data_IF_692057861271
#
_entry.id   IF_692057861271
#
_cell.length_a   1.000
_cell.length_b   1.000
_cell.length_c   1.000
_cell.angle_alpha   90.00
_cell.angle_beta   90.00
_cell.angle_gamma   90.00
#
_symmetry.space_group_name_H-M   'P 1'
#
loop_
_entity.id
_entity.type
_entity.pdbx_description
1 polymer ?
#
# COMPACT_ATOMS: atom_id res chain seq x y z
N UNK A 1 -12.27 13.54 -1.19
CA UNK A 1 -12.80 13.18 -2.74
C UNK A 1 -12.48 13.87 -3.16
N UNK A 2 -11.84 13.69 -4.60
CA UNK A 2 -11.79 14.48 -6.24
C UNK A 2 -13.06 14.52 -7.04
N UNK A 3 -13.92 15.47 -6.91
CA UNK A 3 -15.11 15.21 -8.29
C UNK A 3 -14.81 15.42 -9.66
N UNK A 4 -14.05 16.28 -9.85
CA UNK A 4 -13.74 16.25 -11.24
C UNK A 4 -12.17 16.38 -11.55
N UNK A 5 -11.82 16.31 -12.26
CA UNK A 5 -10.27 16.66 -13.12
C UNK A 5 -9.80 17.83 -13.14
N UNK A 6 -8.21 18.22 -12.63
CA UNK A 6 -7.93 19.26 -12.94
C UNK A 6 -8.16 20.32 -14.15
N UNK A 7 -9.31 21.15 -14.29
CA UNK A 7 -9.25 21.89 -15.24
C UNK A 7 -8.13 21.78 -16.43
N UNK A 8 -8.44 21.66 -17.75
CA UNK A 8 -7.82 21.70 -18.79
C UNK A 8 -7.31 20.31 -19.52
N UNK A 9 -6.28 20.66 -20.27
CA UNK A 9 -5.27 19.43 -20.28
C UNK A 9 -4.44 19.20 -19.48
N UNK A 10 -4.59 17.73 -19.11
CA UNK A 10 -3.70 17.34 -17.56
C UNK A 10 -2.37 17.08 -18.31
N UNK A 11 -1.88 16.34 -19.54
CA UNK A 11 -0.98 16.45 -20.06
C UNK A 11 -0.23 16.96 -20.23
N UNK A 12 -0.62 18.52 -20.46
CA UNK A 12 0.26 19.87 -20.54
C UNK A 12 0.78 20.24 -19.07
N UNK A 13 0.44 19.66 -18.02
CA UNK A 13 0.59 20.17 -16.92
C UNK A 13 1.60 18.53 -16.27
N UNK A 14 1.38 17.69 -16.56
CA UNK A 14 2.13 16.78 -16.39
C UNK A 14 1.32 15.82 -15.21
N UNK A 15 0.07 16.32 -14.97
CA UNK A 15 -0.95 15.33 -13.83
C UNK A 15 -1.37 14.29 -14.55
N UNK A 16 -1.63 13.14 -13.68
CA UNK A 16 -2.21 11.97 -13.85
C UNK A 16 -3.73 12.44 -13.64
N UNK A 17 -4.98 11.65 -14.12
CA UNK A 17 -6.17 11.75 -14.10
C UNK A 17 -6.32 11.62 -12.56
N UNK A 18 -7.33 12.75 -11.67
CA UNK A 18 -7.43 12.49 -9.94
C UNK A 18 -9.33 12.43 -10.06
N UNK A 19 -9.72 12.73 -11.11
CA UNK A 19 -11.26 12.17 -10.32
C UNK A 19 -11.35 10.74 -10.05
N UNK A 20 -12.12 11.31 -8.89
CA UNK A 20 -12.35 9.57 -8.51
C UNK A 20 -11.37 9.23 -7.12
N UNK A 21 -10.69 10.20 -7.22
CA UNK A 21 -9.34 9.80 -6.17
C UNK A 21 -9.39 10.28 -4.22
N UNK A 22 -8.93 9.94 -3.77
CA UNK A 22 -8.84 10.56 -2.48
C UNK A 22 -7.37 11.01 -2.43
N UNK A 23 -6.68 12.54 -1.36
CA UNK A 23 -5.78 13.01 -1.20
C UNK A 23 -4.97 12.60 -0.05
N UNK A 24 -3.86 12.71 0.60
CA UNK A 24 -3.65 12.26 1.91
C UNK A 24 -4.01 13.49 2.79
N UNK A 25 -4.33 14.89 2.18
CA UNK A 25 -5.01 15.76 3.19
C UNK A 25 -6.02 16.27 3.24
N UNK A 26 -6.42 16.77 2.19
CA UNK A 26 -7.94 17.95 1.63
C UNK A 26 -8.16 17.58 0.29
N UNK A 27 -9.23 17.68 -0.15
CA UNK A 27 -10.06 17.75 -0.97
C UNK A 27 -9.38 19.09 -2.00
N UNK A 28 -9.02 20.03 -1.33
CA UNK A 28 -8.63 21.03 -2.38
C UNK A 28 -7.18 21.19 -2.74
N UNK A 29 -6.14 20.16 -2.04
CA UNK A 29 -5.11 19.95 -2.66
C UNK A 29 -5.52 19.20 -4.00
N UNK A 30 -6.25 18.47 -4.30
CA UNK A 30 -6.45 17.90 -5.30
C UNK A 30 -5.49 16.87 -6.24
N UNK A 31 -4.42 16.27 -5.53
CA UNK A 31 -3.08 15.41 -5.65
C UNK A 31 -3.57 14.52 -4.99
N UNK A 32 -4.30 12.96 -6.11
CA UNK A 32 -4.82 11.68 -5.29
C UNK A 32 -3.39 11.06 -5.01
N UNK A 33 -3.86 10.08 -3.68
CA UNK A 33 -2.39 9.55 -4.06
C UNK A 33 -3.13 7.74 -4.15
N UNK A 34 -2.47 6.94 -4.39
CA UNK A 34 -3.07 5.38 -4.70
C UNK A 34 -3.54 4.67 -3.47
N UNK A 35 -2.44 4.84 -2.57
CA UNK A 35 -3.20 4.21 -1.11
C UNK A 35 -3.76 4.98 -0.15
N UNK A 36 -4.18 6.13 -0.41
CA UNK A 36 -5.32 7.19 0.21
C UNK A 36 -6.65 6.78 -0.52
N UNK A 37 -6.98 7.06 -1.89
CA UNK A 37 -7.82 6.37 -2.59
C UNK A 37 -7.94 4.61 -2.44
N UNK A 38 -7.02 3.78 -2.25
CA UNK A 38 -7.29 2.96 -2.10
C UNK A 38 -8.29 2.24 -0.57
N UNK A 39 -7.34 2.85 0.52
CA UNK A 39 -8.28 2.87 2.04
C UNK A 39 -9.41 3.67 1.76
N UNK A 40 -8.95 4.41 1.42
CA UNK A 40 -10.67 5.61 1.32
C UNK A 40 -11.87 4.98 0.98
N UNK A 41 -11.48 3.73 -0.32
CA UNK A 41 -12.46 2.96 -0.96
C UNK A 41 -12.80 1.64 -0.13
N UNK A 42 -11.76 0.97 0.91
CA UNK A 42 -11.99 0.29 1.73
C UNK A 42 -13.10 0.77 3.13
N UNK A 43 -12.66 1.77 3.51
CA UNK A 43 -13.36 2.71 4.43
C UNK A 43 -14.76 2.60 4.09
N UNK A 44 -14.99 3.26 2.91
CA UNK A 44 -16.32 3.58 2.41
C UNK A 44 -17.21 1.87 2.33
N UNK A 45 -16.58 1.27 1.79
CA UNK A 45 -17.32 -0.52 1.65
C UNK A 45 -17.38 -0.95 2.81
N UNK A 46 -16.90 -0.37 3.79
CA UNK A 46 -16.79 -1.28 5.14
C UNK A 46 -18.23 -0.55 5.87
N UNK A 47 -18.05 0.92 5.75
CA UNK A 47 -19.30 1.42 6.67
C UNK A 47 -20.34 1.31 5.65
N UNK A 48 -20.45 0.48 4.26
CA UNK A 48 -21.26 0.55 4.00
C UNK A 48 -22.34 -0.69 4.33
N UNK A 49 -21.92 -1.75 4.97
CA UNK A 49 -22.41 -2.67 5.89
C UNK A 49 -23.07 -2.65 7.06
N UNK A 50 -22.51 -0.90 7.62
CA UNK A 50 -23.25 -0.93 8.86
C UNK A 50 -24.42 -0.19 8.16
N UNK A 51 -25.20 0.26 9.43
CA UNK A 51 -26.65 0.81 9.71
C UNK A 51 -26.99 1.50 9.04
N UNK A 52 -27.36 2.60 8.25
CA UNK A 52 -27.02 3.85 7.60
C UNK A 52 -27.29 5.15 8.90
N UNK A 53 -28.38 4.69 9.56
CA UNK A 53 -29.02 5.65 10.96
C UNK A 53 -27.08 5.97 11.61
N UNK A 54 -26.25 5.05 11.79
CA UNK A 54 -24.75 5.09 12.64
C UNK A 54 -24.00 5.79 12.10
N UNK A 55 -24.11 5.79 10.64
CA UNK A 55 -22.52 6.56 9.67
C UNK A 55 -22.94 6.78 8.11
N UNK A 56 -24.50 7.22 8.15
CA UNK A 56 -24.86 7.76 6.82
C UNK A 56 -25.12 7.10 5.85
N UNK A 57 -25.79 7.27 4.70
CA UNK A 57 -26.22 6.93 3.80
C UNK A 57 -24.74 6.46 2.86
N UNK A 58 -24.86 5.23 2.43
CA UNK A 58 -23.53 5.07 1.75
C UNK A 58 -23.50 5.97 -0.01
N UNK A 59 -22.25 5.99 -0.39
CA UNK A 59 -22.04 6.68 -1.60
C UNK A 59 -22.04 5.74 -2.65
N UNK A 60 -22.83 6.37 -4.00
CA UNK A 60 -23.36 6.38 -5.22
C UNK A 60 -22.46 5.19 -5.56
N UNK A 61 -22.60 4.35 -6.41
CA UNK A 61 -22.01 3.47 -6.61
C UNK A 61 -20.70 3.56 -8.17
N UNK A 62 -21.42 4.86 -8.96
CA UNK A 62 -20.64 5.51 -9.93
C UNK A 62 -19.68 6.44 -9.57
N UNK A 63 -20.14 6.65 -8.43
CA UNK A 63 -18.65 7.68 -6.91
C UNK A 63 -17.62 6.50 -6.90
N UNK A 64 -17.97 4.94 -6.84
CA UNK A 64 -16.87 4.01 -6.55
C UNK A 64 -16.38 3.45 -7.63
N UNK A 65 -16.88 3.41 -9.26
CA UNK A 65 -16.84 3.48 -10.14
C UNK A 65 -15.16 4.33 -10.72
N UNK A 66 -15.67 5.49 -10.40
CA UNK A 66 -14.47 6.66 -10.69
C UNK A 66 -13.04 6.21 -9.72
N UNK A 67 -13.42 5.30 -8.85
CA UNK A 67 -12.58 5.27 -7.75
C UNK A 67 -11.49 3.82 -8.18
N UNK A 68 -12.15 3.39 -8.45
CA UNK A 68 -11.90 2.15 -9.45
C UNK A 68 -11.40 2.28 -10.71
N UNK A 69 -11.69 3.46 -11.12
CA UNK A 69 -10.84 4.04 -12.69
C UNK A 69 -9.65 4.66 -12.17
N UNK A 70 -9.56 5.44 -11.33
CA UNK A 70 -8.09 5.91 -11.06
C UNK A 70 -7.08 4.83 -10.41
N UNK A 71 -7.38 3.94 -9.56
CA UNK A 71 -6.82 2.89 -9.08
C UNK A 71 -5.98 2.35 -10.39
N UNK A 72 -7.23 1.70 -10.94
CA UNK A 72 -6.63 0.81 -12.08
C UNK A 72 -6.03 1.31 -13.27
N UNK A 73 -5.61 2.65 -13.36
CA UNK A 73 -5.16 3.75 -14.57
C UNK A 73 -3.93 3.91 -14.08
N UNK A 74 -3.41 3.52 -12.61
CA UNK A 74 -2.25 3.70 -11.77
C UNK A 74 -1.46 2.80 -11.66
N UNK A 75 -1.71 1.17 -12.29
CA UNK A 75 -1.14 0.11 -12.24
C UNK A 75 0.76 0.38 -13.00
N UNK A 76 1.76 0.09 -12.55
CA UNK A 76 2.97 0.24 -13.36
C UNK A 76 2.82 -1.11 -14.44
N UNK A 77 3.69 -1.38 -15.19
CA UNK A 77 3.39 -2.68 -16.13
C UNK A 77 4.03 -3.45 -15.59
N UNK A 78 4.94 -3.23 -14.50
CA UNK A 78 5.26 -4.41 -13.81
C UNK A 78 4.20 -4.92 -12.49
N UNK A 79 2.85 -4.08 -12.45
CA UNK A 79 1.86 -4.57 -11.42
C UNK A 79 1.80 -3.70 -9.99
N UNK A 80 3.36 -2.98 -10.15
CA UNK A 80 3.00 -2.23 -8.78
C UNK A 80 2.43 -0.72 -9.01
N UNK A 81 2.37 0.18 -7.90
CA UNK A 81 1.41 1.14 -7.74
C UNK A 81 3.02 2.21 -7.16
N UNK A 82 2.95 3.23 -7.09
CA UNK A 82 3.76 4.25 -6.62
C UNK A 82 2.40 5.17 -5.52
N UNK A 83 2.64 5.95 -5.13
CA UNK A 83 2.14 7.06 -4.12
C UNK A 83 0.69 7.78 -4.70
N UNK A 84 1.56 8.80 -5.72
CA UNK A 84 0.95 9.75 -6.80
C UNK A 84 0.65 9.48 -7.92
N UNK A 85 1.91 9.23 -8.80
CA UNK A 85 1.29 9.14 -10.46
C UNK A 85 2.43 7.37 -10.97
N UNK A 86 1.86 7.32 -12.21
CA UNK A 86 2.94 6.07 -12.69
C UNK A 86 4.86 6.37 -12.60
N UNK A 87 4.96 5.16 -12.51
CA UNK A 87 7.13 5.68 -12.83
C UNK A 87 7.12 5.90 -13.96
N UNK A 88 7.58 6.89 -14.38
CA UNK A 88 7.17 7.58 -15.55
C UNK A 88 8.93 7.47 -16.05
N UNK A 89 10.00 6.97 -15.47
CA UNK A 89 10.95 6.78 -16.04
C UNK A 89 11.96 6.03 -15.36
N UNK A 90 13.19 5.78 -15.41
CA UNK A 90 14.26 4.53 -15.16
C UNK A 90 14.88 5.08 -14.19
N UNK A 91 14.89 4.05 -12.52
CA UNK A 91 15.66 3.90 -11.43
C UNK A 91 17.25 4.72 -11.75
N UNK A 92 18.05 4.94 -12.71
CA UNK A 92 19.26 5.22 -13.24
C UNK A 92 19.18 6.42 -12.90
N UNK A 93 18.19 7.60 -13.23
CA UNK A 93 18.02 8.70 -12.81
C UNK A 93 18.83 8.75 -11.55
N UNK A 94 18.40 8.32 -10.25
CA UNK A 94 18.61 8.26 -9.00
C UNK A 94 20.19 8.87 -9.03
N UNK A 95 21.34 8.66 -10.03
CA UNK A 95 22.36 8.89 -10.34
C UNK A 95 22.49 10.84 -10.59
N UNK A 96 21.56 10.94 -11.10
CA UNK A 96 21.80 12.60 -11.23
C UNK A 96 20.85 12.98 -9.69
N UNK A 97 20.63 12.59 -8.63
CA UNK A 97 19.58 13.22 -7.82
C UNK A 97 21.16 14.49 -6.98
N UNK A 98 20.31 15.48 -6.98
CA UNK A 98 21.68 16.18 -6.51
C UNK A 98 21.00 16.71 -4.80
N UNK A 99 20.39 16.55 -4.10
CA UNK A 99 19.67 16.77 -3.06
C UNK A 99 20.40 16.96 -1.96
N UNK A 100 21.72 15.55 -2.30
CA UNK A 100 22.80 15.12 -0.87
C UNK A 100 22.17 14.88 0.21
N UNK A 101 20.80 15.19 0.63
CA UNK A 101 20.17 14.71 2.21
C UNK A 101 19.20 13.80 1.79
N UNK A 102 18.66 13.31 0.57
CA UNK A 102 17.68 12.73 0.51
C UNK A 102 17.74 11.81 -1.15
N UNK A 103 17.16 10.33 -0.83
CA UNK A 103 17.39 9.15 -1.24
C UNK A 103 15.91 8.79 -2.11
N UNK A 104 16.04 8.17 -3.06
CA UNK A 104 14.25 7.98 -3.98
C UNK A 104 13.28 9.14 -4.05
N UNK A 105 14.32 10.31 -4.69
CA UNK A 105 13.44 11.53 -5.16
C UNK A 105 13.22 11.70 -6.37
N UNK A 106 14.06 11.08 -7.61
CA UNK A 106 14.08 11.40 -8.75
C UNK A 106 13.07 10.89 -9.47
N UNK A 107 12.12 9.94 -8.88
CA UNK A 107 11.01 9.45 -9.97
C UNK A 107 10.41 9.09 -8.94
N UNK A 108 8.87 8.95 -9.28
CA UNK A 108 8.15 8.35 -8.59
C UNK A 108 8.50 6.32 -8.51
N UNK A 109 8.26 6.20 -7.67
CA UNK A 109 8.93 4.44 -7.24
C UNK A 109 8.04 3.56 -7.09
N UNK A 110 7.80 2.36 -7.20
CA UNK A 110 7.11 1.25 -6.94
C UNK A 110 6.89 1.24 -5.42
N UNK A 111 5.73 0.97 -4.92
CA UNK A 111 5.71 0.75 -3.40
C UNK A 111 5.04 -0.47 -2.77
N UNK A 112 5.66 -1.28 -1.50
CA UNK A 112 4.76 -2.26 -1.24
C UNK A 112 3.73 -1.86 -0.67
N UNK A 113 3.65 -0.78 0.36
CA UNK A 113 2.35 -0.09 1.32
C UNK A 113 1.22 0.06 0.05
N UNK A 114 1.49 0.82 -0.96
CA UNK A 114 0.63 1.05 -1.90
C UNK A 114 0.61 0.32 -2.44
N UNK A 115 1.22 -0.65 -3.19
CA UNK A 115 0.17 -1.83 -3.98
C UNK A 115 -0.80 -2.31 -3.01
N UNK A 116 -0.05 -2.77 -1.81
CA UNK A 116 -0.81 -3.70 -0.98
C UNK A 116 -2.15 -2.95 -0.59
N UNK A 117 -2.40 -1.62 -0.84
CA UNK A 117 -3.44 -0.81 -0.02
C UNK A 117 -4.28 -1.23 -1.15
N UNK A 118 -4.23 -0.98 -2.62
CA UNK A 118 -4.65 -0.96 -3.73
C UNK A 118 -5.22 -2.55 -4.11
N UNK A 119 -4.39 -3.63 -3.44
CA UNK A 119 -4.76 -5.11 -3.59
C UNK A 119 -6.27 -5.47 -2.65
N UNK A 120 -5.86 -4.97 -1.38
CA UNK A 120 -6.83 -4.94 -0.10
C UNK A 120 -8.79 -4.24 -1.10
N UNK A 121 -8.20 -2.94 -1.38
CA UNK A 121 -9.50 -2.21 -1.51
C UNK A 121 -10.33 -2.85 -3.06
N UNK A 122 -9.24 -3.42 -4.05
CA UNK A 122 -9.82 -3.94 -4.84
C UNK A 122 -10.45 -5.44 -4.42
N UNK A 123 -9.90 -6.12 -3.76
CA UNK A 123 -10.23 -7.10 -3.76
C UNK A 123 -11.84 -7.37 -2.73
N UNK A 124 -11.85 -6.18 -1.87
CA UNK A 124 -13.06 -6.03 -1.20
C UNK A 124 -14.32 -5.32 -2.22
N UNK A 125 -13.87 -4.42 -3.08
CA UNK A 125 -14.65 -4.47 -3.74
C UNK A 125 -15.30 -5.18 -4.70
N UNK A 126 -14.21 -6.04 -5.38
CA UNK A 126 -14.68 -7.53 -6.01
C UNK A 126 -15.59 -8.11 -5.64
N UNK A 127 -15.74 -8.52 -4.44
CA UNK A 127 -16.19 -9.19 -3.54
C UNK A 127 -17.78 -8.95 -3.06
N UNK A 128 -17.65 -7.69 -2.63
CA UNK A 128 -18.75 -6.41 -2.73
C UNK A 128 -19.77 -6.55 -4.20
N UNK A 129 -19.09 -5.59 -5.18
CA UNK A 129 -19.75 -6.02 -6.57
C UNK A 129 -18.94 -7.38 -7.51
N UNK A 130 -20.02 -8.56 -7.20
CA UNK A 130 -19.02 -9.46 -8.11
C UNK A 130 -19.79 -9.45 -9.57
N UNK A 131 -20.65 -9.19 -9.73
CA UNK A 131 -21.04 -8.69 -10.78
C UNK A 131 -20.37 -7.59 -11.50
N UNK A 132 -19.53 -7.06 -11.17
CA UNK A 132 -18.89 -5.40 -12.15
C UNK A 132 -18.35 -5.83 -13.46
N UNK A 133 -18.90 -4.91 -14.09
CA UNK A 133 -18.37 -5.07 -15.90
C UNK A 133 -17.18 -5.59 -15.76
N UNK A 134 -16.08 -4.58 -15.53
CA UNK A 134 -14.51 -4.51 -15.37
C UNK A 134 -14.10 -5.57 -14.35
N UNK A 135 -14.96 -6.79 -13.89
CA UNK A 135 -14.30 -7.84 -13.03
C UNK A 135 -12.33 -8.75 -13.52
N UNK A 136 -13.30 -8.71 -14.85
CA UNK A 136 -11.48 -9.20 -15.38
C UNK A 136 -10.52 -8.45 -15.32
N UNK A 137 -10.94 -7.37 -15.24
CA UNK A 137 -9.34 -6.30 -15.63
C UNK A 137 -8.99 -5.77 -14.23
N UNK A 138 -10.19 -6.39 -12.95
CA UNK A 138 -9.77 -5.91 -11.41
C UNK A 138 -9.15 -7.29 -10.92
N UNK A 139 -9.37 -8.24 -11.81
CA UNK A 139 -8.62 -9.25 -11.07
C UNK A 139 -7.49 -9.88 -11.82
N UNK A 140 -6.97 -9.12 -12.65
CA UNK A 140 -5.54 -9.28 -13.46
C UNK A 140 -4.80 -8.09 -12.61
N UNK A 141 -5.80 -7.09 -12.21
CA UNK A 141 -4.47 -6.15 -11.53
C UNK A 141 -3.99 -6.78 -10.05
N UNK A 142 -4.68 -7.50 -9.63
CA UNK A 142 -4.63 -8.23 -7.93
C UNK A 142 -3.66 -9.44 -8.41
N UNK A 143 -3.86 -9.72 -9.65
CA UNK A 143 -2.86 -10.78 -9.32
C UNK A 143 -1.12 -10.64 -10.20
N UNK A 144 -1.58 -9.19 -10.52
CA UNK A 144 0.10 -8.77 -11.34
C UNK A 144 0.63 -7.60 -9.93
N UNK A 145 -0.18 -6.96 -8.95
CA UNK A 145 0.21 -7.01 -7.73
C UNK A 145 0.24 -7.88 -6.79
N UNK A 146 -0.04 -8.44 -6.69
CA UNK A 146 0.34 -9.71 -5.63
C UNK A 146 1.96 -9.89 -5.98
N UNK A 147 2.25 -10.61 -7.50
CA UNK A 147 3.15 -11.00 -7.76
C UNK A 147 4.28 -10.33 -7.55
N UNK A 148 4.29 -8.75 -8.04
CA UNK A 148 4.96 -7.78 -7.73
C UNK A 148 5.69 -7.78 -6.21
N UNK A 149 4.45 -7.87 -4.87
CA UNK A 149 5.10 -7.70 -3.66
C UNK A 149 5.62 -9.28 -3.71
N UNK A 150 5.58 -10.45 -4.13
CA UNK A 150 6.44 -11.38 -3.95
C UNK A 150 7.47 -10.92 -4.68
N UNK A 151 7.86 -10.51 -5.46
CA UNK A 151 9.05 -10.35 -6.41
C UNK A 151 10.17 -9.38 -5.74
N UNK A 152 9.80 -8.50 -5.16
CA UNK A 152 10.26 -7.28 -4.29
C UNK A 152 10.55 -7.99 -2.80
N UNK A 153 10.40 -8.74 -2.18
CA UNK A 153 10.63 -9.41 -0.93
C UNK A 153 12.21 -9.69 -0.69
N UNK A 154 12.70 -9.90 0.45
CA UNK A 154 14.25 -9.88 0.71
C UNK A 154 14.39 -10.98 1.16
N UNK A 155 15.47 -11.64 1.15
CA UNK A 155 16.56 -12.88 1.35
C UNK A 155 15.90 -13.04 2.56
N UNK A 156 15.61 -12.45 3.62
CA UNK A 156 15.88 -12.52 5.13
C UNK A 156 13.93 -13.10 5.12
N UNK A 157 13.06 -12.40 4.06
CA UNK A 157 11.33 -12.52 4.56
C UNK A 157 11.12 -11.02 4.55
N UNK A 158 11.37 -10.10 4.48
CA UNK A 158 11.26 -8.51 4.70
C UNK A 158 11.09 -7.87 3.58
N UNK A 159 10.32 -6.90 4.00
CA UNK A 159 10.39 -6.13 2.86
C UNK A 159 10.52 -4.45 3.38
N UNK A 160 10.94 -3.49 2.44
CA UNK A 160 11.71 -2.21 2.98
C UNK A 160 10.84 -1.06 2.67
N UNK A 161 10.14 -0.67 3.80
CA UNK A 161 9.09 0.62 3.80
C UNK A 161 9.68 2.12 3.18
N UNK A 162 9.33 2.80 2.95
CA UNK A 162 9.48 3.55 2.92
C UNK A 162 8.81 4.89 2.85
N UNK A 163 7.68 5.01 3.26
CA UNK A 163 6.80 5.73 4.46
C UNK A 163 6.46 5.80 5.97
N UNK A 164 7.30 4.77 6.47
CA UNK A 164 7.15 4.35 7.74
C UNK A 164 8.64 3.88 8.23
N UNK A 165 8.61 3.68 9.39
CA UNK A 165 10.02 3.13 9.99
C UNK A 165 10.07 1.39 10.27
N UNK A 166 10.50 0.47 9.76
CA UNK A 166 10.66 0.29 7.85
C UNK A 166 10.53 -0.95 7.83
N UNK A 167 10.61 -1.86 8.43
CA UNK A 167 10.85 -3.13 7.96
C UNK A 167 9.19 -4.01 8.93
N UNK A 168 9.04 -3.40 9.89
CA UNK A 168 7.69 -3.80 10.57
C UNK A 168 6.59 -3.48 9.77
N UNK A 169 6.91 -2.36 9.25
CA UNK A 169 5.50 -1.28 8.61
C UNK A 169 5.85 -2.07 7.22
N UNK A 170 6.43 -2.41 6.40
CA UNK A 170 6.44 -2.69 5.03
C UNK A 170 5.88 -4.25 5.21
N UNK A 171 6.69 -5.22 5.96
CA UNK A 171 6.16 -6.64 6.39
C UNK A 171 4.86 -6.64 6.46
N UNK A 172 4.42 -6.05 7.30
CA UNK A 172 2.73 -5.62 7.91
C UNK A 172 2.24 -5.27 6.96
N UNK A 173 2.13 -4.67 5.90
CA UNK A 173 1.83 -4.09 4.46
C UNK A 173 1.76 -5.62 3.69
N UNK A 174 2.73 -5.70 3.22
CA UNK A 174 3.14 -7.08 2.63
C UNK A 174 2.95 -8.24 2.53
N UNK A 175 2.19 -8.70 3.92
CA UNK A 175 1.65 -9.71 4.15
C UNK A 175 0.08 -9.16 4.19
N UNK A 176 -0.38 -8.32 4.38
CA UNK A 176 -1.84 -7.91 4.72
C UNK A 176 -2.58 -7.88 2.60
N UNK A 177 -1.00 -7.32 1.86
CA UNK A 177 -1.80 -7.55 -0.01
C UNK A 177 -1.48 -9.37 -0.06
N UNK A 178 -0.35 -9.88 -0.04
CA UNK A 178 -0.54 -11.17 -0.21
C UNK A 178 -1.73 -11.94 0.42
N UNK A 179 -2.07 -11.73 1.80
CA UNK A 179 -3.37 -12.40 2.39
C UNK A 179 -4.45 -11.96 1.68
N UNK A 180 -4.86 -10.54 1.38
CA UNK A 180 -6.15 -10.46 0.35
C UNK A 180 -6.19 -10.65 -0.78
N UNK A 181 -5.08 -11.51 -1.56
CA UNK A 181 -4.96 -11.75 -2.92
C UNK A 181 -4.88 -13.75 -2.39
N UNK A 182 -5.08 -13.90 -1.24
CA UNK A 182 -5.34 -15.04 -1.38
C UNK A 182 -3.92 -16.44 -0.90
N UNK A 183 -3.10 -15.87 -0.12
CA UNK A 183 -1.91 -16.50 0.13
C UNK A 183 -2.42 -16.79 1.88
N UNK A 184 -1.95 -17.82 1.87
CA UNK A 184 -2.05 -17.99 3.17
C UNK A 184 -0.41 -18.95 3.70
N UNK A 185 -0.42 -19.28 5.11
CA UNK A 185 0.45 -19.57 5.45
C UNK A 185 0.96 -20.94 5.28
N UNK A 186 -0.25 -21.85 4.76
CA UNK A 186 0.32 -22.66 3.68
C UNK A 186 0.74 -23.14 2.46
N UNK A 187 0.34 -22.11 1.74
CA UNK A 187 0.11 -21.85 0.44
C UNK A 187 1.19 -21.36 -0.14
N UNK A 188 1.77 -20.37 0.87
CA UNK A 188 2.98 -19.46 0.58
C UNK A 188 4.39 -19.30 1.13
N UNK A 189 5.33 -19.55 0.49
CA UNK A 189 6.93 -19.12 1.43
C UNK A 189 6.88 -18.03 1.55
N UNK A 190 6.30 -16.96 0.77
CA UNK A 190 6.77 -15.50 1.20
C UNK A 190 6.20 -15.29 2.25
N UNK A 191 4.83 -16.11 2.93
CA UNK A 191 4.20 -15.56 4.19
C UNK A 191 4.98 -16.16 5.16
N UNK A 192 5.59 -17.29 5.15
CA UNK A 192 6.52 -17.75 5.90
C UNK A 192 7.84 -17.46 6.17
N UNK A 193 8.71 -16.56 5.31
CA UNK A 193 9.28 -15.97 5.38
C UNK A 193 9.22 -14.79 6.48
N UNK A 194 7.93 -14.13 6.26
CA UNK A 194 7.52 -12.91 6.67
C UNK A 194 7.66 -12.84 8.40
N UNK A 195 7.35 -14.25 8.28
CA UNK A 195 6.47 -14.70 9.56
C UNK A 195 7.86 -14.84 10.74
N UNK A 196 8.63 -15.63 9.85
CA UNK A 196 10.04 -16.14 10.55
C UNK A 196 11.19 -14.80 10.60
N UNK A 197 10.72 -13.83 9.55
CA UNK A 197 11.41 -12.53 10.01
C UNK A 197 10.60 -11.73 11.25
N UNK A 198 9.74 -11.43 11.42
CA UNK A 198 9.00 -10.40 13.05
C UNK A 198 9.19 -11.64 13.94
N UNK A 199 9.06 -13.19 13.78
CA UNK A 199 9.67 -13.74 15.42
C UNK A 199 11.17 -13.71 15.66
N UNK A 200 11.97 -13.86 14.75
CA UNK A 200 13.19 -13.27 14.75
C UNK A 200 13.75 -11.89 15.45
N UNK A 201 13.32 -11.27 15.20
CA UNK A 201 13.00 -9.53 15.78
C UNK A 201 12.26 -9.35 17.06
N UNK A 202 11.47 -10.04 17.69
CA UNK A 202 10.41 -10.28 18.93
C UNK A 202 11.98 -9.56 19.62
N UNK A 203 11.44 -8.76 20.74
CA UNK A 203 12.32 -8.63 21.88
C UNK A 203 11.90 -9.28 23.26
N UNK A 204 12.58 -10.17 23.72
CA UNK A 204 12.61 -10.87 25.45
C UNK A 204 13.21 -10.06 26.51
N UNK A 205 12.12 -9.90 27.73
CA UNK A 205 10.93 -10.91 28.08
C UNK A 205 9.76 -9.56 27.59
N UNK A 206 9.74 -8.83 26.49
CA UNK A 206 8.74 -7.58 26.66
C UNK A 206 7.88 -8.35 25.25
N UNK A 207 8.14 -9.03 24.75
CA UNK A 207 7.51 -9.50 23.91
C UNK A 207 6.70 -8.64 22.58
N UNK A 208 7.55 -7.66 22.55
CA UNK A 208 7.21 -6.43 21.63
C UNK A 208 8.74 -6.15 20.60
N UNK A 209 7.98 -5.25 19.75
CA UNK A 209 8.63 -4.94 18.27
C UNK A 209 9.41 -3.31 19.00
N UNK A 210 10.55 -2.74 18.46
CA UNK A 210 10.58 -1.56 18.13
C UNK A 210 12.26 -1.36 17.75
N UNK A 211 11.59 -0.33 16.42
CA UNK A 211 12.76 -0.70 15.25
C UNK A 211 13.20 1.09 15.38
N UNK A 212 14.59 1.43 14.88
CA UNK A 212 14.92 2.66 15.36
C UNK A 212 14.96 3.45 13.66
N UNK A 213 15.08 4.61 13.83
CA UNK A 213 15.27 5.54 12.50
C UNK A 213 16.21 4.99 11.46
N UNK A 214 17.30 4.38 11.98
CA UNK A 214 18.36 4.05 11.58
C UNK A 214 18.00 3.08 10.70
N UNK A 215 16.95 2.25 10.96
CA UNK A 215 16.87 1.61 10.28
C UNK A 215 16.36 1.60 8.26
N UNK A 216 15.55 2.93 8.12
CA UNK A 216 15.42 3.24 7.00
C UNK A 216 17.08 4.01 6.21
N UNK A 217 18.18 4.74 7.27
CA UNK A 217 19.12 5.00 6.49
C UNK A 217 19.99 4.01 5.94
N UNK A 218 20.31 3.03 7.50
CA UNK A 218 21.47 1.99 6.93
C UNK A 218 20.81 0.46 5.76
N UNK A 219 19.15 0.49 5.72
CA UNK A 219 18.88 -0.15 5.11
C UNK A 219 18.69 -1.69 6.38
N UNK A 220 18.71 -1.84 7.33
CA UNK A 220 18.71 -2.80 7.95
C UNK A 220 18.13 -2.90 9.22
N UNK A 221 17.36 -3.89 9.92
CA UNK A 221 16.50 -4.07 11.01
C UNK A 221 17.56 -3.40 12.07
N UNK A 222 17.29 -2.60 12.84
CA UNK A 222 17.95 -1.83 13.95
C UNK A 222 17.14 -1.84 15.00
N UNK A 223 17.33 -2.70 16.16
CA UNK A 223 16.74 -1.99 17.33
C UNK A 223 16.72 -1.04 18.15
N UNK A 224 15.78 -0.52 18.46
CA UNK A 224 15.43 0.89 19.54
C UNK A 224 17.05 0.64 20.18
N UNK A 225 17.51 1.77 20.64
CA UNK A 225 18.51 1.94 21.77
C UNK A 225 17.68 1.31 23.33
N UNK A 226 18.16 0.51 23.55
CA UNK A 226 18.10 -0.45 25.14
C UNK A 226 17.39 -2.00 24.82
N UNK A 227 17.14 -1.87 23.36
CA UNK A 227 16.23 -3.15 23.01
C UNK A 227 14.77 -2.89 23.88
N UNK A 228 14.49 -1.59 23.38
CA UNK A 228 13.15 -1.19 23.47
C UNK A 228 11.83 -1.77 22.63
N UNK A 229 10.99 -2.12 23.20
CA UNK A 229 9.30 -2.22 22.72
C UNK A 229 8.71 -1.03 22.14
N UNK A 230 8.15 -0.76 20.78
CA UNK A 230 7.47 0.49 20.26
C UNK A 230 6.19 0.33 20.44
N UNK A 231 5.19 0.39 20.50
CA UNK A 231 3.57 0.61 20.58
C UNK A 231 3.56 0.08 19.33
N UNK A 232 3.70 0.84 18.26
CA UNK A 232 3.40 0.95 16.52
C UNK A 232 4.44 0.03 15.88
N UNK A 233 5.37 -0.43 16.15
CA UNK A 233 6.05 -1.30 15.38
C UNK A 233 5.43 -3.03 16.13
N UNK A 234 5.51 -3.22 17.21
CA UNK A 234 4.45 -4.19 17.90
C UNK A 234 3.33 -4.46 17.50
N UNK A 235 2.23 -3.20 17.24
CA UNK A 235 1.28 -3.26 16.74
C UNK A 235 1.31 -3.81 14.69
N UNK A 236 2.00 -3.43 14.38
CA UNK A 236 2.57 -3.79 12.92
C UNK A 236 2.87 -5.39 12.81
N UNK A 237 4.04 -6.05 13.65
CA UNK A 237 4.19 -7.34 13.93
C UNK A 237 3.13 -8.18 14.27
N UNK A 238 2.37 -7.59 15.22
CA UNK A 238 1.39 -8.27 15.27
C UNK A 238 -0.12 -8.92 14.70
N UNK A 239 -0.23 -7.68 14.14
CA UNK A 239 -1.25 -7.74 12.80
C UNK A 239 -1.12 -8.45 11.54
N UNK A 240 0.28 -8.13 11.25
CA UNK A 240 0.97 -9.02 10.34
C UNK A 240 1.26 -10.64 10.62
N UNK A 241 1.42 -11.10 11.81
CA UNK A 241 1.08 -12.40 12.41
C UNK A 241 -0.68 -12.84 12.82
N UNK A 242 -1.05 -12.21 13.06
CA UNK A 242 -2.99 -12.61 13.11
C UNK A 242 -3.20 -12.82 11.96
N UNK A 243 -3.09 -11.58 10.91
CA UNK A 243 -3.45 -11.53 9.68
C UNK A 243 -3.17 -13.32 8.72
N UNK A 244 -2.28 -14.07 9.34
CA UNK A 244 -2.33 -15.45 8.29
C UNK A 244 -2.40 -16.59 8.92
N UNK A 245 -3.26 -16.07 10.76
CA UNK A 245 -3.37 -17.96 11.08
C UNK A 245 -2.28 -18.10 11.95
#
# INVERSE_FOLDING_TARGET
KIRMDCPGDQSKWYRHISKGGWTHSTADQGWPVSDCTAEALKVLLLLSKIHPELVGEPIETSRLDDAINILLSLMNEDGSFGAYELTRSYEWLEMLNPSESFGGIMIEYPYVECTSSVIQGLVLFREMYPGHYRRKEIDNCIQNASNYIESIQWDDGSWYGCWAICFTYATWYGVRGLVAAGRTYENSQSIRKACEFLLSKEILPSGGWGESYLSSQDKVYTNLEGNRAHAVNTSWAMLALIDVG
#
